data_IF_847418624413
#
_entry.id   IF_847418624413
#
_cell.length_a   1.000
_cell.length_b   1.000
_cell.length_c   1.000
_cell.angle_alpha   90.00
_cell.angle_beta   90.00
_cell.angle_gamma   90.00
#
_symmetry.space_group_name_H-M   'P 1'
#
loop_
_entity.id
_entity.type
_entity.pdbx_description
1 polymer ?
#
# COMPACT_ATOMS: atom_id res chain seq x y z
N UNK A 1 16.90 1.57 0.87
CA UNK A 1 15.76 0.51 1.33
C UNK A 1 14.98 0.62 -0.52
N UNK A 2 15.02 0.25 -1.35
CA UNK A 2 14.59 0.24 -3.07
C UNK A 2 13.16 0.17 -2.96
N UNK A 3 12.25 0.96 -2.66
CA UNK A 3 10.82 0.22 -2.71
C UNK A 3 10.68 0.06 -4.58
N UNK A 4 9.61 -1.50 -4.36
CA UNK A 4 9.35 -1.86 -5.68
C UNK A 4 8.00 -1.27 -6.12
N UNK A 5 7.87 -0.34 -6.60
CA UNK A 5 6.86 -0.10 -7.23
C UNK A 5 6.13 -0.99 -7.91
N UNK A 6 4.74 -1.28 -8.02
CA UNK A 6 3.97 -1.56 -8.99
C UNK A 6 4.62 -1.13 -9.97
N UNK A 7 4.58 -0.26 -10.79
CA UNK A 7 5.05 0.94 -12.10
C UNK A 7 6.04 -0.44 -12.08
N UNK A 8 5.74 -0.92 -13.60
CA UNK A 8 6.85 -1.41 -14.50
C UNK A 8 7.84 -0.46 -15.22
N UNK A 9 9.14 -0.37 -15.27
CA UNK A 9 9.66 0.65 -16.37
C UNK A 9 9.67 -0.24 -17.91
N UNK A 10 8.98 -1.18 -18.37
CA UNK A 10 8.37 -1.51 -19.64
C UNK A 10 7.43 -0.74 -19.89
N UNK A 11 6.01 -0.62 -18.88
CA UNK A 11 5.27 -0.06 -19.28
C UNK A 11 5.39 1.87 -19.11
N UNK A 12 6.36 2.25 -18.62
CA UNK A 12 6.92 3.69 -18.57
C UNK A 12 7.05 4.17 -19.76
N UNK A 13 8.18 3.02 -20.40
CA UNK A 13 9.00 3.44 -21.49
C UNK A 13 7.68 3.28 -22.66
N UNK A 14 6.66 1.97 -22.55
CA UNK A 14 5.34 2.24 -23.61
C UNK A 14 4.72 3.33 -24.08
N UNK A 15 4.36 3.95 -22.53
CA UNK A 15 3.32 4.99 -22.20
C UNK A 15 4.38 6.64 -22.22
N UNK A 16 5.28 6.67 -22.22
CA UNK A 16 6.43 7.49 -22.72
C UNK A 16 6.38 7.78 -24.24
N UNK A 17 6.65 6.82 -24.65
CA UNK A 17 7.02 6.86 -26.30
C UNK A 17 8.21 6.61 -26.25
N UNK A 18 9.45 6.65 -25.20
CA UNK A 18 10.79 6.18 -25.24
C UNK A 18 11.34 5.90 -25.51
N UNK A 19 12.07 5.65 -26.75
CA UNK A 19 13.36 4.56 -26.77
C UNK A 19 14.24 4.52 -25.84
N UNK A 20 14.79 3.05 -25.94
CA UNK A 20 16.14 2.66 -25.33
C UNK A 20 17.42 3.70 -25.35
N UNK A 21 17.30 3.93 -26.71
CA UNK A 21 18.36 4.54 -27.10
C UNK A 21 18.35 6.21 -26.64
N UNK A 22 16.87 6.62 -26.11
CA UNK A 22 17.19 7.86 -25.85
C UNK A 22 17.02 8.11 -24.07
N UNK A 23 16.53 7.09 -23.49
CA UNK A 23 16.35 6.91 -22.11
C UNK A 23 16.55 5.76 -21.95
N UNK A 24 17.67 5.51 -20.62
CA UNK A 24 18.41 4.16 -20.03
C UNK A 24 17.09 3.63 -19.03
N UNK A 25 16.97 2.48 -18.97
CA UNK A 25 15.92 1.77 -17.72
C UNK A 25 16.38 2.36 -16.20
N UNK A 26 18.04 2.48 -16.04
CA UNK A 26 18.30 2.88 -14.97
C UNK A 26 17.87 4.71 -14.79
N UNK A 27 17.82 5.64 -15.89
CA UNK A 27 17.27 6.67 -15.67
C UNK A 27 16.11 6.45 -15.51
N UNK A 28 15.03 5.43 -15.67
CA UNK A 28 13.69 5.82 -15.80
C UNK A 28 13.31 5.11 -14.12
N UNK A 29 14.30 3.57 -13.87
CA UNK A 29 13.96 4.05 -12.77
C UNK A 29 14.83 4.83 -11.33
N UNK A 30 15.34 5.53 -11.29
CA UNK A 30 15.46 6.64 -11.02
C UNK A 30 14.58 8.04 -10.50
N UNK A 31 13.70 7.97 -11.82
CA UNK A 31 12.40 8.55 -11.45
C UNK A 31 11.64 8.33 -11.01
N UNK A 32 11.43 7.14 -11.24
CA UNK A 32 10.20 6.49 -10.44
C UNK A 32 10.19 6.60 -9.17
N UNK A 33 11.86 6.20 -8.90
CA UNK A 33 12.08 6.52 -7.36
C UNK A 33 11.86 7.95 -6.55
N UNK A 34 12.51 8.40 -7.34
CA UNK A 34 12.25 9.98 -6.87
C UNK A 34 11.19 10.53 -6.57
N UNK A 35 9.69 10.10 -8.07
CA UNK A 35 8.72 10.54 -7.32
C UNK A 35 7.42 9.58 -6.51
N UNK A 36 8.01 8.34 -6.08
CA UNK A 36 7.74 7.58 -4.99
C UNK A 36 7.92 7.91 -3.78
N UNK A 37 9.15 8.81 -3.23
CA UNK A 37 9.81 9.22 -2.13
C UNK A 37 9.05 10.74 -2.42
N UNK A 38 9.17 11.56 -3.17
CA UNK A 38 8.36 12.52 -3.20
C UNK A 38 6.46 12.35 -2.66
N UNK A 39 6.06 11.40 -3.07
CA UNK A 39 4.78 11.02 -2.74
C UNK A 39 4.44 10.72 -1.66
N UNK A 40 5.71 9.54 -0.65
CA UNK A 40 5.72 9.49 0.31
C UNK A 40 5.49 10.51 1.51
N UNK A 41 6.45 11.27 1.51
CA UNK A 41 7.13 12.59 1.84
C UNK A 41 6.14 13.60 2.13
N UNK A 42 5.41 13.88 0.88
CA UNK A 42 4.34 14.56 1.00
C UNK A 42 2.83 13.97 1.43
N UNK A 43 2.37 13.29 1.58
CA UNK A 43 1.51 12.50 1.86
C UNK A 43 1.66 11.62 3.42
N UNK A 44 2.82 11.74 3.85
CA UNK A 44 3.36 10.71 4.98
C UNK A 44 2.60 9.27 5.15
N UNK A 45 3.06 8.81 3.92
CA UNK A 45 2.39 7.77 3.68
C UNK A 45 3.14 6.08 3.53
N UNK A 46 3.36 5.25 4.33
CA UNK A 46 4.27 4.31 4.26
C UNK A 46 3.65 3.10 2.78
N UNK A 47 4.03 2.86 2.38
CA UNK A 47 4.26 1.77 1.04
C UNK A 47 4.11 0.45 2.09
N UNK A 48 5.27 -0.01 2.25
CA UNK A 48 5.52 -1.16 3.31
C UNK A 48 5.03 -0.75 4.61
N UNK A 49 4.69 -1.98 5.57
CA UNK A 49 4.38 -1.87 7.01
C UNK A 49 5.23 -1.34 7.57
N UNK A 50 5.27 -0.27 8.10
CA UNK A 50 5.91 0.05 9.12
C UNK A 50 5.33 -0.02 10.64
N UNK A 51 6.65 -0.04 11.96
CA UNK A 51 5.54 0.23 12.95
C UNK A 51 5.84 1.44 13.11
N UNK A 52 4.56 2.22 14.14
CA UNK A 52 4.21 3.39 14.26
C UNK A 52 4.40 3.14 16.05
N UNK A 53 4.48 4.32 16.62
CA UNK A 53 4.10 4.66 17.69
C UNK A 53 3.33 5.60 18.33
N UNK A 54 2.11 6.21 18.56
CA UNK A 54 1.71 7.38 18.59
C UNK A 54 1.16 7.47 20.24
N UNK A 55 1.54 8.60 20.54
CA UNK A 55 1.12 9.36 22.23
C UNK A 55 -0.21 10.15 21.48
N UNK A 56 -0.84 10.50 21.93
CA UNK A 56 -1.81 11.25 21.81
C UNK A 56 -2.68 11.50 23.25
N UNK A 57 -3.82 12.64 23.48
CA UNK A 57 -4.85 12.75 24.23
C UNK A 57 -6.09 12.12 23.87
N UNK A 58 -6.90 11.75 24.73
CA UNK A 58 -7.94 10.79 24.56
C UNK A 58 -9.08 12.24 23.84
N UNK A 59 -10.40 11.95 24.20
CA UNK A 59 -11.31 12.93 23.71
C UNK A 59 -12.53 12.40 23.99
N UNK A 60 -12.86 11.44 25.08
CA UNK A 60 -14.07 11.07 25.65
C UNK A 60 -14.91 10.61 24.62
N UNK A 61 -14.49 9.58 23.66
CA UNK A 61 -15.54 9.14 22.57
C UNK A 61 -15.37 7.63 22.75
N UNK A 62 -15.99 6.55 21.96
CA UNK A 62 -16.46 5.17 21.84
C UNK A 62 -14.77 5.16 20.85
N UNK A 63 -14.77 5.64 19.84
CA UNK A 63 -13.78 5.63 18.99
C UNK A 63 -12.02 6.57 18.97
N UNK A 64 -11.38 6.49 18.47
CA UNK A 64 -9.91 7.24 18.35
C UNK A 64 -9.54 6.70 17.20
N UNK A 65 -9.43 7.83 16.13
CA UNK A 65 -8.63 7.57 15.32
C UNK A 65 -7.12 8.00 14.83
N UNK A 66 -6.67 6.90 14.29
CA UNK A 66 -4.86 7.35 14.56
C UNK A 66 -4.38 8.24 13.85
N UNK A 67 -3.23 8.94 14.00
CA UNK A 67 -2.90 10.33 12.89
C UNK A 67 -1.81 9.82 11.92
N UNK A 68 -1.78 8.51 11.69
CA UNK A 68 -1.21 8.03 10.56
C UNK A 68 -2.00 7.34 9.56
N UNK A 69 -2.36 7.53 8.35
CA UNK A 69 -3.08 6.74 7.54
C UNK A 69 -2.89 5.98 6.67
N UNK A 70 -3.82 4.38 6.79
CA UNK A 70 -3.91 3.27 6.37
C UNK A 70 -3.37 2.63 7.77
N UNK A 71 -3.59 2.20 9.09
CA UNK A 71 -3.76 1.81 9.76
C UNK A 71 -4.14 0.15 9.56
N UNK A 72 -2.36 -0.77 9.19
CA UNK A 72 -2.95 -2.47 9.12
C UNK A 72 -3.42 -2.99 10.65
N UNK A 73 -2.75 -2.64 11.27
CA UNK A 73 -3.24 -3.82 12.56
C UNK A 73 -2.40 -3.14 14.03
N UNK A 74 -3.24 -2.94 15.17
CA UNK A 74 -2.85 -2.74 16.43
C UNK A 74 -2.05 -3.77 17.24
N UNK A 75 -0.94 -3.47 17.60
CA UNK A 75 -0.17 -4.20 18.03
C UNK A 75 0.10 -4.25 19.41
N UNK A 76 -0.37 -2.99 19.85
CA UNK A 76 -0.94 -2.50 21.27
C UNK A 76 -1.58 -1.61 21.70
N UNK A 77 -2.33 -1.18 22.66
CA UNK A 77 -2.86 0.06 23.34
C UNK A 77 -2.51 0.38 24.69
N UNK A 78 -2.19 0.81 25.06
CA UNK A 78 -2.66 1.53 26.45
C UNK A 78 -3.10 2.76 26.46
N UNK A 79 -3.53 2.76 27.48
CA UNK A 79 -5.02 4.34 28.30
C UNK A 79 -4.24 3.85 29.57
N UNK A 80 -3.78 4.97 30.16
CA UNK A 80 -3.33 5.68 31.45
C UNK A 80 -2.34 4.69 31.97
N UNK A 81 -1.48 3.97 30.73
CA UNK A 81 -0.57 3.37 30.60
C UNK A 81 -0.31 2.19 31.21
N UNK A 82 -2.06 1.14 31.09
CA UNK A 82 -2.62 0.50 31.40
C UNK A 82 -2.98 -0.56 29.87
N UNK A 83 -2.36 -1.64 29.45
CA UNK A 83 -2.65 -2.41 28.20
C UNK A 83 -4.12 -2.97 28.03
N UNK A 84 -4.41 -2.42 26.93
CA UNK A 84 -5.71 -2.71 26.42
C UNK A 84 -5.33 -4.10 26.04
N UNK A 85 -6.50 -5.15 26.04
CA UNK A 85 -6.36 -6.29 24.70
C UNK A 85 -6.90 -6.01 23.67
N UNK A 86 -5.98 -6.37 22.36
CA UNK A 86 -6.29 -6.48 21.43
C UNK A 86 -7.45 -7.02 20.49
N UNK A 87 -7.96 -8.27 21.56
CA UNK A 87 -8.92 -8.76 21.31
C UNK A 87 -10.19 -8.13 21.63
N UNK A 88 -10.38 -7.04 22.24
CA UNK A 88 -11.04 -6.37 22.71
C UNK A 88 -11.19 -4.82 22.08
N UNK A 89 -10.88 -4.62 20.61
CA UNK A 89 -10.79 -3.45 19.78
C UNK A 89 -11.17 -4.21 18.45
N UNK A 90 -11.82 -2.91 17.85
CA UNK A 90 -11.94 -3.44 16.48
C UNK A 90 -11.22 -1.84 15.61
N UNK A 91 -10.31 -2.26 14.84
CA UNK A 91 -10.15 -1.20 13.86
C UNK A 91 -10.94 -1.72 12.67
N UNK A 92 -11.40 -0.20 12.24
CA UNK A 92 -12.01 0.48 10.85
C UNK A 92 -10.65 0.34 10.41
N UNK A 93 -10.68 -0.29 9.24
CA UNK A 93 -9.44 0.22 8.28
C UNK A 93 -9.43 1.16 7.16
N UNK A 94 -10.82 1.18 6.87
CA UNK A 94 -11.46 2.79 5.63
C UNK A 94 -10.88 3.97 6.62
N UNK A 95 -11.03 3.84 7.87
CA UNK A 95 -11.45 5.32 8.77
C UNK A 95 -9.54 5.51 9.39
N UNK A 96 -9.56 4.46 9.93
CA UNK A 96 -8.07 4.24 10.94
C UNK A 96 -9.09 4.66 12.64
N UNK A 97 -10.27 4.54 12.73
CA UNK A 97 -10.67 4.45 13.66
C UNK A 97 -10.78 2.94 14.52
N UNK A 98 -10.08 3.34 15.82
CA UNK A 98 -10.11 2.11 16.72
C UNK A 98 -11.51 2.17 17.30
N UNK A 99 -12.42 1.45 17.52
CA UNK A 99 -13.73 1.25 18.96
C UNK A 99 -13.37 0.16 20.06
N UNK A 100 -13.60 0.45 21.15
CA UNK A 100 -13.79 -0.38 21.89
C UNK A 100 -15.47 -0.85 21.73
N UNK A 101 -14.41 -2.82 21.51
CA UNK A 101 -15.67 -3.74 21.69
C UNK A 101 -16.56 -3.28 23.29
N UNK A 102 -17.86 -3.18 22.95
CA UNK A 102 -18.51 -3.37 23.86
C UNK A 102 -18.97 -4.93 24.26
N UNK A 103 -18.54 -6.00 24.84
CA UNK A 103 -18.92 -7.16 25.12
C UNK A 103 -19.75 -7.83 25.70
N UNK A 104 -20.48 -8.72 24.50
CA UNK A 104 -21.37 -9.21 24.87
C UNK A 104 -20.89 -11.09 25.45
N UNK A 105 -20.93 -10.72 26.93
CA UNK A 105 -20.06 -11.81 27.91
C UNK A 105 -19.16 -10.70 28.69
N UNK A 106 -18.56 -11.68 29.99
CA UNK A 106 -18.43 -12.12 31.15
C UNK A 106 -17.16 -10.87 31.92
N UNK A 107 -16.38 -10.89 30.38
CA UNK A 107 -15.07 -10.26 30.64
C UNK A 107 -15.17 -8.60 29.78
N UNK A 108 -15.57 -8.12 30.50
CA UNK A 108 -15.78 -6.41 30.19
C UNK A 108 -14.63 -5.83 29.91
N UNK A 109 -14.06 -5.44 28.76
CA UNK A 109 -12.99 -4.08 28.55
C UNK A 109 -13.16 -3.52 29.48
N UNK A 110 -11.99 -2.81 30.12
CA UNK A 110 -11.91 -1.73 31.40
C UNK A 110 -12.07 -0.86 31.04
N UNK A 111 -12.00 0.15 29.77
CA UNK A 111 -12.04 0.93 29.30
C UNK A 111 -13.51 1.03 28.35
N UNK A 112 -14.24 1.95 28.68
CA UNK A 112 -15.74 1.54 27.61
C UNK A 112 -15.51 2.96 26.40
N UNK A 113 -14.83 3.65 27.22
CA UNK A 113 -14.21 5.35 25.90
C UNK A 113 -12.63 5.63 25.94
N UNK A 114 -12.12 6.42 25.31
CA UNK A 114 -11.04 7.28 24.98
C UNK A 114 -10.76 8.12 25.98
N UNK A 115 -10.13 8.30 27.32
CA UNK A 115 -10.34 9.42 27.97
C UNK A 115 -9.77 11.24 27.85
N UNK A 116 -10.71 11.76 28.24
CA UNK A 116 -10.35 13.12 27.59
C UNK A 116 -9.19 13.51 28.57
N UNK A 117 -7.85 12.85 28.46
CA UNK A 117 -6.75 13.84 29.40
C UNK A 117 -5.72 13.16 28.61
N UNK A 118 -4.58 14.26 28.80
CA UNK A 118 -3.22 14.36 28.25
C UNK A 118 -2.21 13.19 28.21
N UNK A 119 -2.12 13.09 26.78
CA UNK A 119 -0.93 11.66 26.66
C UNK A 119 -1.66 10.42 27.11
N UNK A 120 -3.15 10.31 27.51
CA UNK A 120 -3.56 9.06 28.00
C UNK A 120 -3.87 7.83 27.08
N UNK A 121 -3.56 8.29 25.78
CA UNK A 121 -3.47 7.17 24.71
C UNK A 121 -2.28 7.14 23.91
N UNK A 122 -1.88 5.87 24.34
CA UNK A 122 -0.58 5.23 23.40
C UNK A 122 -0.79 3.93 22.75
N UNK A 123 -0.23 3.97 21.47
CA UNK A 123 -1.16 3.29 20.20
C UNK A 123 0.03 2.36 19.73
N UNK A 124 0.92 1.33 19.51
CA UNK A 124 1.51 0.81 18.78
C UNK A 124 0.99 0.15 17.56
N UNK A 125 1.27 0.00 16.54
CA UNK A 125 0.54 -0.49 15.21
C UNK A 125 1.48 -0.16 13.87
N UNK A 126 1.20 -1.40 13.11
CA UNK A 126 1.07 -1.01 11.88
C UNK A 126 0.82 -0.01 10.65
N UNK A 127 1.45 0.45 9.68
CA UNK A 127 0.82 1.24 8.83
C UNK A 127 1.10 1.29 7.69
N UNK A 128 0.71 1.34 6.28
CA UNK A 128 1.10 1.26 5.30
C UNK A 128 0.00 1.20 4.52
N UNK A 129 -0.39 1.81 3.15
CA UNK A 129 -1.29 1.93 1.89
C UNK A 129 -0.80 0.45 1.01
N UNK A 130 -1.77 -0.66 1.29
CA UNK A 130 -1.49 -1.91 0.99
C UNK A 130 -3.46 -1.80 0.35
N UNK A 131 -3.63 -2.46 -0.89
CA UNK A 131 -4.56 -3.22 -1.08
C UNK A 131 -4.87 -4.92 -1.31
N UNK A 132 -6.17 -5.20 -0.84
CA UNK A 132 -6.18 -6.36 -1.34
C UNK A 132 -6.08 -7.14 -2.52
N UNK A 133 -4.98 -8.29 -2.64
CA UNK A 133 -5.20 -8.73 -4.13
C UNK A 133 -5.99 -9.71 -4.28
N UNK A 134 -6.07 -10.76 -5.71
CA UNK A 134 -7.05 -11.54 -6.08
C UNK A 134 -6.88 -12.36 -5.79
N UNK A 135 -5.86 -12.77 -4.74
CA UNK A 135 -5.37 -14.34 -3.90
C UNK A 135 -6.24 -14.43 -2.53
N UNK A 136 -6.90 -15.24 -3.19
CA UNK A 136 -8.20 -15.73 -1.61
C UNK A 136 -8.19 -17.26 -1.43
N UNK A 137 -7.59 -17.63 0.12
CA UNK A 137 -7.77 -18.94 0.36
C UNK A 137 -8.62 -19.06 2.11
N UNK A 138 -8.97 -20.00 2.09
CA UNK A 138 -9.74 -20.34 3.66
C UNK A 138 -8.79 -21.26 4.23
N UNK A 139 -8.79 -20.92 5.67
CA UNK A 139 -8.42 -21.84 6.77
C UNK A 139 -8.68 -23.31 6.68
N UNK A 140 -7.90 -24.64 6.85
CA UNK A 140 -8.95 -25.43 7.29
C UNK A 140 -9.01 -25.89 8.32
N UNK A 141 -8.14 -25.14 9.64
CA UNK A 141 -8.19 -25.84 10.75
C UNK A 141 -8.12 -24.34 11.39
N UNK A 142 -8.64 -23.89 12.81
CA UNK A 142 -8.60 -23.01 13.85
C UNK A 142 -7.12 -22.96 13.89
N UNK A 143 -6.59 -21.87 14.60
CA UNK A 143 -5.36 -21.30 14.20
C UNK A 143 -5.11 -19.99 15.68
N UNK A 144 -4.06 -20.43 16.27
CA UNK A 144 -4.37 -20.15 17.63
C UNK A 144 -3.59 -19.13 17.39
N UNK A 145 -3.76 -18.05 18.48
CA UNK A 145 -2.66 -16.69 19.14
C UNK A 145 -1.32 -17.29 19.41
N UNK A 146 -0.60 -16.67 18.80
CA UNK A 146 0.87 -16.73 19.10
C UNK A 146 2.01 -15.65 18.28
N UNK A 147 3.48 -16.08 18.38
CA UNK A 147 4.69 -15.69 17.37
C UNK A 147 4.52 -17.12 16.55
N UNK A 148 5.73 -17.41 15.26
CA UNK A 148 5.25 -17.95 14.30
C UNK A 148 4.50 -19.33 14.45
N UNK A 149 3.30 -18.39 13.95
CA UNK A 149 2.01 -19.43 13.66
C UNK A 149 2.03 -20.29 12.86
N UNK A 150 1.57 -21.48 12.32
CA UNK A 150 1.15 -22.41 11.96
C UNK A 150 -0.17 -22.45 11.35
N UNK A 151 -0.80 -21.86 10.12
CA UNK A 151 -1.79 -22.04 9.57
C UNK A 151 -2.02 -23.13 8.60
N UNK A 152 -2.71 -23.69 7.99
CA UNK A 152 -3.35 -25.18 7.20
C UNK A 152 -4.36 -23.92 6.10
N UNK A 153 -4.01 -24.06 5.02
CA UNK A 153 -4.98 -23.09 3.92
C UNK A 153 -5.69 -24.11 2.58
N UNK A 154 -6.79 -24.07 1.91
CA UNK A 154 -7.29 -25.22 1.83
C UNK A 154 -6.28 -24.87 0.13
N UNK A 155 -5.42 -23.58 -0.40
CA UNK A 155 -4.74 -23.47 -1.57
C UNK A 155 -3.51 -22.32 -0.89
N UNK A 156 -2.38 -22.63 -1.21
CA UNK A 156 -1.30 -21.59 -0.76
C UNK A 156 -0.33 -21.02 -1.96
N UNK A 157 -1.35 -21.63 -3.52
CA UNK A 157 -0.13 -20.84 -4.59
C UNK A 157 -0.35 -19.78 -5.01
N UNK A 158 0.70 -19.06 -5.08
CA UNK A 158 0.92 -18.16 -5.34
C UNK A 158 1.25 -16.67 -4.11
N UNK A 159 1.41 -17.17 -2.57
CA UNK A 159 1.50 -16.75 -1.26
C UNK A 159 3.40 -17.27 -1.32
N UNK A 160 3.70 -16.15 -1.01
CA UNK A 160 5.36 -16.27 -1.25
C UNK A 160 5.68 -15.97 0.41
N UNK A 161 7.03 -16.18 0.90
CA UNK A 161 7.52 -15.66 2.09
C UNK A 161 7.80 -14.08 2.16
N UNK A 162 7.62 -13.44 3.15
CA UNK A 162 7.27 -12.28 3.36
C UNK A 162 5.93 -10.87 2.59
N UNK A 163 5.30 -12.13 2.00
CA UNK A 163 3.87 -11.55 1.50
C UNK A 163 3.04 -11.15 2.90
N UNK A 164 2.39 -10.35 2.97
CA UNK A 164 1.44 -9.68 4.16
C UNK A 164 0.03 -10.23 3.54
N UNK A 165 -0.63 -10.89 4.21
CA UNK A 165 -1.91 -11.09 4.58
C UNK A 165 -2.67 -10.28 5.31
N UNK A 166 -4.61 -10.44 5.30
CA UNK A 166 -5.21 -9.78 5.79
C UNK A 166 -6.64 -11.40 6.07
N UNK A 167 -6.77 -11.32 7.21
CA UNK A 167 -7.30 -12.67 8.31
C UNK A 167 -8.66 -12.33 8.49
N UNK A 168 -9.57 -13.11 7.63
CA UNK A 168 -11.12 -12.66 8.24
C UNK A 168 -11.67 -13.46 8.88
N UNK A 169 -11.62 -13.94 10.12
CA UNK A 169 -12.03 -14.54 10.62
C UNK A 169 -13.95 -15.12 11.32
N UNK A 170 -14.66 -15.98 10.96
CA UNK A 170 -15.61 -16.36 11.45
C UNK A 170 -16.31 -15.55 12.49
N UNK A 171 -15.40 -15.26 13.37
CA UNK A 171 -16.18 -15.03 14.37
C UNK A 171 -15.80 -13.67 14.63
N UNK A 172 -15.91 -12.90 13.33
CA UNK A 172 -15.72 -10.84 13.26
C UNK A 172 -14.31 -10.97 13.57
N UNK A 173 -13.13 -11.25 14.00
CA UNK A 173 -11.90 -10.94 14.38
C UNK A 173 -11.35 -10.84 12.70
N UNK A 174 -10.26 -9.83 12.75
CA UNK A 174 -9.94 -9.72 11.68
C UNK A 174 -8.49 -9.18 12.12
N UNK A 175 -7.09 -9.64 11.40
CA UNK A 175 -5.66 -9.28 11.66
C UNK A 175 -4.83 -9.28 10.63
N UNK A 176 -3.67 -8.43 10.25
CA UNK A 176 -2.82 -8.76 9.18
C UNK A 176 -1.74 -9.58 10.04
N UNK A 177 -1.06 -10.39 9.24
CA UNK A 177 0.02 -10.71 9.89
C UNK A 177 0.90 -11.37 8.27
N UNK A 178 2.30 -11.37 8.66
CA UNK A 178 3.61 -11.16 7.59
C UNK A 178 3.72 -13.16 7.56
N UNK A 179 3.85 -13.07 6.25
CA UNK A 179 4.23 -14.80 6.26
C UNK A 179 5.67 -14.97 6.21
N UNK A 180 6.29 -15.76 6.86
CA UNK A 180 7.22 -16.29 7.25
C UNK A 180 8.30 -17.51 6.89
N UNK A 181 7.21 -18.18 5.90
CA UNK A 181 7.48 -19.76 5.34
C UNK A 181 6.48 -20.09 4.28
N UNK A 182 6.53 -20.78 3.46
CA UNK A 182 5.41 -21.75 3.08
C UNK A 182 5.94 -22.64 2.25
N UNK A 183 4.93 -24.01 3.09
CA UNK A 183 4.91 -25.35 2.52
C UNK A 183 3.88 -25.54 1.61
N UNK A 184 4.10 -25.49 -0.14
CA UNK A 184 3.11 -26.04 -0.90
C UNK A 184 2.67 -27.39 -0.53
N UNK A 185 3.77 -28.24 -0.37
CA UNK A 185 3.02 -29.85 -0.02
C UNK A 185 2.14 -30.45 1.26
N UNK A 186 2.29 -29.53 1.94
CA UNK A 186 1.19 -29.52 3.12
C UNK A 186 0.50 -28.35 3.15
N UNK A 187 0.21 -28.04 2.49
CA UNK A 187 -0.41 -26.38 2.25
C UNK A 187 -0.29 -25.37 3.57
N UNK A 188 0.58 -25.42 4.43
CA UNK A 188 0.85 -25.04 5.73
C UNK A 188 1.53 -23.01 5.46
N UNK A 189 1.33 -22.10 5.68
CA UNK A 189 2.04 -21.29 5.85
C UNK A 189 2.50 -20.85 7.08
N UNK A 190 3.44 -20.36 7.78
CA UNK A 190 4.21 -19.81 8.78
C UNK A 190 3.68 -18.10 9.14
N UNK A 191 3.30 -17.92 10.01
CA UNK A 191 2.99 -16.41 10.12
C UNK A 191 3.63 -15.49 11.56
N UNK A 192 4.24 -14.09 11.35
CA UNK A 192 4.65 -13.79 11.78
C UNK A 192 4.09 -13.99 13.26
N UNK A 193 3.28 -13.28 13.96
CA UNK A 193 2.21 -12.65 14.99
C UNK A 193 0.80 -13.24 14.98
N UNK A 194 0.14 -13.76 15.60
CA UNK A 194 -1.19 -13.06 15.05
C UNK A 194 -1.78 -12.76 17.22
N UNK A 195 -2.66 -12.30 16.82
CA UNK A 195 -2.85 -11.06 18.38
C UNK A 195 -4.04 -11.45 19.13
N UNK A 196 -5.20 -12.10 17.43
CA UNK A 196 -6.46 -13.56 17.89
C UNK A 196 -5.80 -14.57 17.29
N UNK A 197 -6.61 -15.44 18.09
CA UNK A 197 -7.53 -16.79 17.66
C UNK A 197 -8.10 -16.38 16.66
N UNK A 198 -8.49 -17.48 15.24
CA UNK A 198 -9.12 -17.66 14.43
C UNK A 198 -9.53 -19.08 14.04
N UNK A 199 -11.27 -18.83 13.70
CA UNK A 199 -11.89 -20.26 13.41
C UNK A 199 -11.63 -20.70 12.32
N UNK A 200 -11.62 -21.89 12.27
CA UNK A 200 -11.42 -22.87 10.86
C UNK A 200 -12.87 -22.19 9.95
N UNK A 201 -12.05 -22.44 8.58
CA UNK A 201 -13.22 -21.42 7.39
C UNK A 201 -12.76 -19.47 7.27
N UNK A 202 -11.67 -19.59 8.42
CA UNK A 202 -11.13 -17.91 8.24
C UNK A 202 -11.02 -18.02 6.68
N UNK A 203 -10.99 -16.59 6.36
CA UNK A 203 -10.70 -16.16 4.45
C UNK A 203 -9.20 -15.27 5.04
N UNK A 204 -8.36 -15.97 4.13
CA UNK A 204 -7.05 -15.33 3.88
C UNK A 204 -7.07 -14.99 2.48
N UNK A 205 -6.81 -13.47 2.69
CA UNK A 205 -6.48 -12.51 1.13
C UNK A 205 -4.80 -12.32 1.56
N UNK A 206 -4.28 -12.28 0.72
CA UNK A 206 -2.81 -11.64 0.02
C UNK A 206 -3.10 -9.60 -0.26
N UNK A 207 -2.15 -9.59 0.78
CA UNK A 207 -2.18 -7.86 0.46
C UNK A 207 -0.82 -7.25 -0.36
N UNK A 208 -1.42 -6.40 -1.51
CA UNK A 208 -0.02 -6.15 -2.06
C UNK A 208 0.08 -4.82 -2.09
N UNK A 209 1.02 -4.01 -2.99
CA UNK A 209 1.21 -2.95 -2.94
C UNK A 209 0.41 -2.01 -3.97
N UNK A 210 -0.35 -1.07 -3.59
CA UNK A 210 -1.70 -0.08 -4.38
C UNK A 210 -1.82 -0.01 -5.96
N UNK A 211 -2.40 -0.63 -6.18
CA UNK A 211 -2.57 -0.49 -8.37
C UNK A 211 -2.67 0.82 -8.23
N UNK A 212 -3.29 1.47 -7.81
CA UNK A 212 -3.68 2.88 -7.53
C UNK A 212 -2.66 4.02 -7.20
N UNK A 213 -1.62 3.51 -6.81
CA UNK A 213 -0.33 4.23 -6.41
C UNK A 213 1.27 3.85 -7.47
N UNK A 214 0.81 2.66 -7.57
CA UNK A 214 1.49 2.14 -9.05
C UNK A 214 1.45 2.84 -10.18
N UNK A 215 -0.06 2.79 -10.70
CA UNK A 215 -0.82 3.41 -12.12
C UNK A 215 -0.22 5.15 -11.96
N UNK A 216 -0.29 5.93 -10.42
CA UNK A 216 -0.21 7.10 -10.35
C UNK A 216 1.31 7.46 -11.02
N UNK A 217 2.45 6.58 -10.21
CA UNK A 217 3.47 6.75 -10.45
C UNK A 217 4.04 6.43 -11.70
N UNK A 218 3.38 5.27 -12.46
CA UNK A 218 3.98 5.08 -13.59
C UNK A 218 3.48 6.48 -14.96
N UNK A 219 2.21 6.79 -14.48
CA UNK A 219 1.58 7.99 -15.70
C UNK A 219 2.81 9.47 -15.74
N UNK A 220 3.21 9.70 -13.80
CA UNK A 220 4.25 10.49 -13.67
C UNK A 220 5.31 10.49 -14.29
N UNK A 221 6.04 9.05 -13.99
CA UNK A 221 7.42 9.05 -14.58
C UNK A 221 7.39 9.08 -16.15
N UNK A 222 5.77 8.54 -17.30
CA UNK A 222 5.89 8.78 -18.31
C UNK A 222 5.90 9.77 -18.85
N UNK A 223 5.02 11.31 -18.23
CA UNK A 223 5.60 12.72 -18.83
C UNK A 223 6.83 13.04 -19.03
N UNK A 224 7.48 12.63 -16.95
CA UNK A 224 8.74 12.98 -16.86
C UNK A 224 10.01 12.66 -18.21
N UNK A 225 9.49 11.27 -18.56
CA UNK A 225 10.04 11.00 -19.41
C UNK A 225 9.88 11.30 -20.89
N UNK A 226 8.46 11.57 -20.82
CA UNK A 226 8.45 12.51 -22.60
C UNK A 226 8.49 13.45 -22.60
N UNK A 227 8.50 14.44 -21.44
CA UNK A 227 9.27 15.70 -21.60
C UNK A 227 10.85 16.11 -21.75
N UNK A 228 11.29 15.11 -20.96
CA UNK A 228 13.32 14.67 -21.60
C UNK A 228 13.35 14.29 -22.91
N UNK A 229 12.48 13.43 -23.08
CA UNK A 229 12.38 13.10 -24.70
C UNK A 229 12.26 14.56 -25.86
N UNK A 230 11.22 15.19 -25.22
CA UNK A 230 10.78 16.13 -25.81
C UNK A 230 11.92 17.54 -26.10
N UNK A 231 12.78 17.47 -24.65
CA UNK A 231 14.20 18.19 -24.16
C UNK A 231 14.86 18.18 -25.11
N UNK A 232 15.24 16.64 -25.38
CA UNK A 232 16.74 16.15 -26.03
C UNK A 232 16.61 16.02 -27.55
N UNK A 233 15.47 16.53 -28.05
CA UNK A 233 15.16 16.29 -29.46
C UNK A 233 15.17 17.51 -30.42
N UNK A 234 15.25 18.70 -29.66
CA UNK A 234 16.52 20.04 -30.67
C UNK A 234 17.44 19.37 -31.80
N UNK A 235 18.06 18.14 -30.93
CA UNK A 235 19.24 17.40 -31.72
C UNK A 235 18.86 16.60 -32.53
N UNK A 236 17.84 16.18 -32.83
CA UNK A 236 17.21 15.05 -33.81
C UNK A 236 16.96 15.65 -35.20
N UNK A 237 18.33 15.58 -36.00
CA UNK A 237 17.77 15.89 -37.79
C UNK A 237 17.79 14.52 -38.08
N UNK A 238 15.77 14.08 -38.70
CA UNK A 238 15.59 13.69 -40.10
C UNK A 238 15.57 14.36 -41.11
N UNK A 239 16.50 14.43 -42.07
CA UNK A 239 16.65 15.15 -43.31
C UNK A 239 16.72 14.26 -44.66
N UNK A 240 15.89 14.48 -45.82
CA UNK A 240 16.00 13.95 -46.81
C UNK A 240 16.89 14.98 -47.49
N UNK A 241 17.80 14.01 -48.53
CA UNK A 241 18.72 14.38 -49.28
C UNK A 241 18.29 14.16 -50.54
N UNK A 242 17.76 15.12 -51.40
CA UNK A 242 17.53 14.74 -52.96
C UNK A 242 18.65 16.16 -53.98
N UNK A 243 19.68 15.11 -54.38
CA UNK A 243 20.96 16.16 -54.65
C UNK A 243 21.41 16.94 -53.87
N UNK A 244 21.62 18.15 -54.23
CA UNK A 244 21.76 19.15 -53.33
C UNK A 244 21.18 19.98 -53.18
N UNK A 245 19.46 19.64 -52.81
CA UNK A 245 18.35 20.11 -52.23
C UNK A 245 18.86 19.54 -50.76
N UNK A 246 19.02 19.89 -49.42
CA UNK A 246 18.72 19.03 -48.50
C UNK A 246 17.34 20.10 -47.82
N UNK A 247 16.56 19.24 -47.39
CA UNK A 247 15.15 19.42 -46.70
C UNK A 247 15.13 18.78 -44.82
N UNK A 248 15.77 19.57 -43.77
CA UNK A 248 15.56 19.39 -42.52
C UNK A 248 13.87 19.38 -42.55
N UNK A 249 13.31 17.81 -41.59
CA UNK A 249 11.41 17.93 -41.52
C UNK A 249 12.22 18.24 -39.67
N UNK A 250 12.46 19.32 -39.22
CA UNK A 250 11.97 19.19 -37.66
C UNK A 250 10.52 18.76 -37.47
N UNK A 251 10.41 17.55 -37.58
CA UNK A 251 8.90 17.35 -36.71
C UNK A 251 8.53 15.95 -36.47
N UNK A 252 9.64 15.25 -35.25
CA UNK A 252 9.06 13.91 -34.38
C UNK A 252 7.79 14.50 -33.03
N UNK A 253 7.44 14.81 -32.90
CA UNK A 253 7.13 16.43 -31.76
C UNK A 253 5.07 15.60 -31.60
N UNK A 254 4.73 15.72 -32.33
CA UNK A 254 3.56 15.41 -32.17
C UNK A 254 2.87 14.03 -31.32
N UNK A 255 3.50 12.77 -31.81
CA UNK A 255 3.31 11.74 -31.18
C UNK A 255 3.42 11.50 -29.74
N UNK A 256 4.76 11.86 -28.80
CA UNK A 256 5.18 12.32 -28.03
C UNK A 256 4.41 13.34 -26.96
N UNK A 257 3.81 14.48 -27.85
CA UNK A 257 2.86 15.05 -27.21
C UNK A 257 1.33 14.90 -26.71
N UNK A 258 0.97 14.15 -27.72
CA UNK A 258 -0.29 13.44 -27.52
C UNK A 258 -0.36 12.17 -26.26
N UNK A 259 0.76 11.81 -26.15
CA UNK A 259 1.56 10.46 -25.36
C UNK A 259 1.36 11.51 -23.54
N UNK A 260 2.04 12.73 -23.93
CA UNK A 260 2.30 13.33 -22.61
C UNK A 260 0.79 13.66 -22.30
N UNK A 261 0.24 14.04 -23.14
CA UNK A 261 -1.06 15.01 -22.53
C UNK A 261 -2.35 13.95 -22.28
N UNK A 262 -2.06 12.73 -23.02
CA UNK A 262 -2.84 11.45 -22.64
C UNK A 262 -2.51 11.32 -21.14
N UNK A 263 -1.25 10.73 -20.82
CA UNK A 263 -0.73 10.68 -19.67
C UNK A 263 -0.71 11.38 -18.54
N UNK A 264 -0.78 12.62 -18.34
CA UNK A 264 -1.16 14.02 -17.37
C UNK A 264 -2.96 14.15 -17.27
N UNK A 265 -3.52 14.09 -18.24
CA UNK A 265 -5.37 13.63 -17.96
C UNK A 265 -5.35 12.27 -16.98
N UNK A 266 -4.25 11.17 -17.60
CA UNK A 266 -4.70 9.95 -16.67
C UNK A 266 -3.86 9.94 -15.24
N UNK A 267 -3.06 10.77 -15.08
CA UNK A 267 -2.32 10.88 -13.30
C UNK A 267 -3.10 11.98 -13.04
N UNK A 268 -4.04 12.98 -13.54
CA UNK A 268 -4.77 13.71 -12.74
C UNK A 268 -5.69 13.37 -12.71
N UNK A 269 -6.82 12.26 -13.29
CA UNK A 269 -8.27 11.88 -12.70
C UNK A 269 -7.51 10.50 -11.43
N UNK A 270 -6.23 9.88 -11.74
CA UNK A 270 -5.53 8.96 -10.58
C UNK A 270 -5.40 9.97 -9.43
N UNK A 271 -4.96 11.02 -9.57
CA UNK A 271 -4.68 12.17 -8.06
C UNK A 271 -6.27 12.06 -7.60
N UNK A 272 -7.05 12.75 -8.08
CA UNK A 272 -8.58 12.95 -7.48
C UNK A 272 -8.92 11.88 -6.82
N UNK A 273 -8.79 10.72 -7.53
CA UNK A 273 -9.17 9.57 -6.48
C UNK A 273 -8.18 8.64 -5.17
N UNK A 274 -7.13 9.61 -5.81
CA UNK A 274 -5.91 9.09 -4.04
C UNK A 274 -6.17 10.26 -3.59
N UNK A 275 -6.65 11.48 -3.69
CA UNK A 275 -6.90 12.33 -2.77
C UNK A 275 -8.66 12.31 -2.46
N UNK A 276 -9.30 11.38 -2.82
CA UNK A 276 -10.61 10.85 -2.58
C UNK A 276 -10.21 10.01 -1.29
N UNK A 277 -9.75 9.06 -1.36
CA UNK A 277 -9.22 7.67 -0.87
C UNK A 277 -8.53 8.58 0.45
N UNK A 278 -7.72 9.12 0.36
CA UNK A 278 -6.89 10.37 1.54
C UNK A 278 -8.19 11.14 2.29
N UNK A 279 -9.05 11.53 1.68
CA UNK A 279 -10.36 12.16 2.04
C UNK A 279 -10.42 11.76 3.67
N UNK A 280 -11.21 10.42 3.04
CA UNK A 280 -11.99 9.74 3.68
C UNK A 280 -11.35 9.08 5.23
N UNK A 281 -10.31 9.19 5.84
CA UNK A 281 -9.47 9.31 6.91
C UNK A 281 -9.23 10.30 7.44
N UNK A 282 -9.92 11.51 7.31
CA UNK A 282 -9.98 12.92 7.28
C UNK A 282 -11.15 13.35 8.54
#
# INVERSE_FOLDING_TARGET
MTFTTTANIAQVRAFSGSPTTLTSDETIKLIMNNLTEEFREKYKINFEPVKTIEISNGHNSLGYTVKKRFPLKILELKIYNEIVDVDKIHLDWASGTITMQSDIGSNSTKFSLFPSQNNSVKIKYLNAWMDKSDFVAESTLPTLVGMNVEMTLDDVTGLNIDDWVWIEGMDRRAEVAKVTDVNTVTKVIKLDKLSQTHEEGSIITRLKHSKLLGDYIMYESAIAIANNAVGATYTLNTGYSLGSLNTQKGVPYTHWRDNRDFNVKKAQDLKKLINLKLMVVG
#
